data_IF_525291200963
#
_entry.id   IF_525291200963
#
_cell.length_a   1.000
_cell.length_b   1.000
_cell.length_c   1.000
_cell.angle_alpha   90.00
_cell.angle_beta   90.00
_cell.angle_gamma   90.00
#
_symmetry.space_group_name_H-M   'P 1'
#
loop_
_entity.id
_entity.type
_entity.pdbx_description
1 polymer ?
#
# COMPACT_ATOMS: atom_id res chain seq x y z
N UNK A 1 -11.98 18.80 13.02
CA UNK A 1 -10.22 18.35 12.93
C UNK A 1 -10.61 16.67 12.20
N UNK A 2 -10.97 16.24 12.84
CA UNK A 2 -10.58 14.60 13.03
C UNK A 2 -11.77 13.69 11.52
N UNK A 3 -12.93 14.89 11.17
CA UNK A 3 -13.26 14.24 10.08
C UNK A 3 -12.47 14.27 9.04
N UNK A 4 -11.50 15.23 8.65
CA UNK A 4 -10.41 15.51 7.70
C UNK A 4 -8.91 14.11 7.36
N UNK A 5 -8.97 14.06 8.98
CA UNK A 5 -8.10 13.50 9.09
C UNK A 5 -8.96 11.38 8.60
N UNK A 6 -10.00 11.24 9.03
CA UNK A 6 -10.61 10.19 8.28
C UNK A 6 -10.73 10.39 7.00
N UNK A 7 -11.09 11.45 5.99
CA UNK A 7 -11.51 11.45 4.87
C UNK A 7 -9.74 11.08 3.98
N UNK A 8 -8.98 11.70 4.74
CA UNK A 8 -7.45 12.12 4.24
C UNK A 8 -7.21 10.52 4.06
N UNK A 9 -7.29 9.91 4.99
CA UNK A 9 -6.55 8.42 5.37
C UNK A 9 -7.25 7.50 4.99
N UNK A 10 -9.06 7.36 4.11
CA UNK A 10 -9.69 6.90 3.52
C UNK A 10 -9.44 6.87 2.17
N UNK A 11 -9.07 8.20 1.73
CA UNK A 11 -8.52 8.34 0.31
C UNK A 11 -7.08 8.05 0.08
N UNK A 12 -6.37 7.82 1.04
CA UNK A 12 -4.75 6.87 0.95
C UNK A 12 -4.49 6.59 1.92
N UNK A 13 -4.82 5.10 2.22
CA UNK A 13 -4.53 4.10 2.96
C UNK A 13 -2.70 4.09 3.11
N UNK A 14 -1.88 4.09 2.43
CA UNK A 14 -0.12 4.16 2.44
C UNK A 14 0.21 5.28 3.35
N UNK A 15 -0.85 6.07 4.16
CA UNK A 15 -0.28 7.16 5.36
C UNK A 15 -0.41 6.44 6.67
N UNK A 16 -1.83 5.34 6.66
CA UNK A 16 -1.77 5.22 7.70
C UNK A 16 -0.63 4.19 8.62
N UNK A 17 -0.08 3.82 8.10
CA UNK A 17 1.59 3.76 8.92
C UNK A 17 2.10 4.41 9.13
N UNK A 18 2.58 5.57 8.12
CA UNK A 18 3.25 6.46 9.02
C UNK A 18 2.91 7.12 9.92
N UNK A 19 1.43 7.58 9.93
CA UNK A 19 1.07 8.09 10.97
C UNK A 19 0.52 7.22 12.69
N UNK A 20 0.87 6.19 12.02
CA UNK A 20 0.71 4.98 13.32
C UNK A 20 2.65 5.40 13.77
N UNK A 21 3.20 5.02 12.82
CA UNK A 21 4.65 4.81 13.88
C UNK A 21 4.99 6.39 14.19
N UNK A 22 4.55 7.22 13.61
CA UNK A 22 4.08 9.14 13.96
C UNK A 22 3.72 8.89 15.43
N UNK A 23 2.64 8.20 15.58
CA UNK A 23 2.19 8.62 17.36
C UNK A 23 2.64 7.27 17.88
N UNK A 24 3.51 6.44 17.83
CA UNK A 24 4.13 5.58 18.81
C UNK A 24 5.41 6.45 18.81
N UNK A 25 5.93 7.10 18.19
CA UNK A 25 7.26 7.77 18.20
C UNK A 25 6.88 8.96 19.49
N UNK A 26 5.88 9.91 19.76
CA UNK A 26 5.25 10.75 19.91
C UNK A 26 5.13 10.06 21.86
N UNK A 27 4.72 9.32 21.26
CA UNK A 27 4.40 8.21 23.18
C UNK A 27 5.59 8.18 24.14
N UNK A 28 5.95 7.51 23.03
CA UNK A 28 7.38 6.93 23.52
C UNK A 28 8.56 8.24 23.94
N UNK A 29 8.11 9.26 23.13
CA UNK A 29 9.05 10.84 23.53
C UNK A 29 8.48 11.65 23.95
N UNK A 30 7.64 11.34 25.29
CA UNK A 30 6.45 12.75 25.57
C UNK A 30 7.06 14.26 25.97
N UNK A 31 8.16 14.21 25.97
CA UNK A 31 9.63 15.03 26.36
C UNK A 31 10.24 15.83 25.21
N UNK A 32 10.31 15.02 24.19
CA UNK A 32 10.33 15.79 23.30
C UNK A 32 9.45 16.61 22.28
N UNK A 33 10.14 18.04 22.54
CA UNK A 33 9.78 19.50 22.20
C UNK A 33 9.75 19.53 20.89
N UNK A 34 10.91 19.24 19.89
CA UNK A 34 10.63 19.00 18.82
C UNK A 34 9.82 17.93 17.81
N UNK A 35 10.21 16.70 18.29
CA UNK A 35 9.27 15.80 17.77
C UNK A 35 10.23 14.94 16.87
N UNK A 36 9.82 14.40 15.78
CA UNK A 36 10.60 13.47 15.17
C UNK A 36 10.83 14.06 14.16
N UNK A 37 12.04 13.79 13.20
CA UNK A 37 12.74 13.66 11.73
C UNK A 37 12.62 12.30 10.92
N UNK A 38 12.05 12.82 9.52
CA UNK A 38 12.31 11.83 8.43
C UNK A 38 12.80 10.18 8.69
N UNK A 39 13.77 10.35 9.42
CA UNK A 39 14.61 9.05 10.07
C UNK A 39 14.38 8.86 11.24
N UNK A 40 13.47 9.22 11.72
CA UNK A 40 13.30 8.62 13.57
C UNK A 40 11.80 7.07 12.97
N UNK A 41 11.22 7.41 11.96
CA UNK A 41 9.65 6.14 11.57
C UNK A 41 10.54 5.82 10.53
N UNK A 42 9.69 4.73 10.76
CA UNK A 42 9.64 3.91 9.10
C UNK A 42 8.68 4.13 8.33
N UNK A 43 9.24 4.59 7.51
CA UNK A 43 8.06 5.31 5.88
C UNK A 43 8.10 6.77 5.88
N UNK A 44 9.06 7.24 6.90
CA UNK A 44 8.94 8.76 6.77
C UNK A 44 9.87 9.41 5.21
N UNK A 45 9.54 9.43 4.26
CA UNK A 45 9.77 10.01 3.28
C UNK A 45 9.62 11.43 3.25
N UNK A 46 10.23 12.31 2.98
CA UNK A 46 9.92 13.61 3.46
C UNK A 46 8.90 14.24 2.10
N UNK A 47 8.13 13.49 0.89
CA UNK A 47 7.41 14.06 0.41
C UNK A 47 6.01 13.76 0.96
N UNK A 48 6.13 12.61 1.86
CA UNK A 48 5.24 11.99 1.87
C UNK A 48 4.73 12.89 3.37
N UNK A 49 6.16 13.26 4.38
CA UNK A 49 5.43 14.06 5.26
C UNK A 49 5.16 15.75 4.70
N UNK A 50 5.67 15.95 3.86
CA UNK A 50 5.28 17.28 3.36
C UNK A 50 3.75 17.31 3.00
N UNK A 51 3.10 16.37 2.56
CA UNK A 51 1.73 15.95 2.08
C UNK A 51 0.91 16.15 3.21
N UNK A 52 1.23 15.35 4.32
CA UNK A 52 0.90 15.70 5.94
C UNK A 52 0.71 16.62 6.68
N UNK A 53 1.81 17.39 6.18
CA UNK A 53 1.78 19.00 6.80
C UNK A 53 1.00 19.74 6.00
N UNK A 54 0.79 19.18 4.47
CA UNK A 54 -0.36 20.50 3.68
C UNK A 54 -1.91 20.01 4.23
N UNK A 55 -1.89 18.76 4.75
CA UNK A 55 -3.32 18.38 5.23
C UNK A 55 -3.46 19.06 6.24
N UNK A 56 -2.86 19.12 7.42
CA UNK A 56 -2.89 20.00 8.61
C UNK A 56 -3.02 18.79 9.48
N UNK A 57 -2.12 17.88 9.49
CA UNK A 57 -2.17 16.41 10.07
C UNK A 57 -0.75 16.69 11.13
N UNK A 58 0.15 16.68 9.92
CA UNK A 58 1.53 17.40 10.94
C UNK A 58 1.73 18.89 10.90
N UNK A 59 2.53 19.05 12.06
CA UNK A 59 3.12 20.44 11.95
C UNK A 59 4.50 20.49 11.98
N UNK A 60 5.44 21.38 11.28
CA UNK A 60 7.22 21.56 11.54
C UNK A 60 7.07 22.56 12.49
N UNK A 61 7.94 22.23 13.62
CA UNK A 61 8.14 22.54 14.83
C UNK A 61 9.36 23.10 15.08
N UNK A 62 10.56 22.61 14.06
CA UNK A 62 11.68 23.29 14.27
C UNK A 62 12.41 22.87 12.51
N UNK A 63 12.73 23.84 11.86
CA UNK A 63 13.38 23.37 10.32
C UNK A 63 15.18 24.01 10.53
N UNK A 64 16.00 23.05 10.22
CA UNK A 64 17.43 23.53 9.94
C UNK A 64 18.26 23.33 8.27
N UNK A 65 19.24 23.65 8.01
CA UNK A 65 19.59 23.33 6.92
C UNK A 65 18.94 21.94 6.74
N UNK A 66 19.90 21.03 7.84
CA UNK A 66 19.91 19.26 7.71
C UNK A 66 19.12 18.81 7.79
N UNK A 67 18.03 19.78 9.13
CA UNK A 67 16.89 18.88 9.72
C UNK A 67 15.86 19.24 10.31
N UNK A 68 14.38 19.09 9.83
CA UNK A 68 13.04 18.95 9.65
C UNK A 68 12.32 18.30 10.59
N UNK A 69 12.10 18.81 11.90
CA UNK A 69 11.23 18.17 12.67
C UNK A 69 9.42 18.40 12.32
N UNK A 70 9.07 17.32 12.76
CA UNK A 70 7.62 17.12 12.54
C UNK A 70 6.84 16.86 14.13
N UNK A 71 5.63 17.41 13.95
CA UNK A 71 4.78 16.82 15.43
C UNK A 71 3.28 17.00 14.77
N UNK A 72 2.61 15.94 15.60
CA UNK A 72 1.29 15.75 15.27
C UNK A 72 0.72 17.24 15.39
N UNK A 73 0.12 16.91 14.65
CA UNK A 73 -1.29 18.92 15.22
C UNK A 73 -2.19 18.45 16.64
N UNK A 74 -2.66 16.84 16.91
CA UNK A 74 -3.49 16.49 17.86
C UNK A 74 -3.84 15.61 18.14
N UNK A 75 -2.95 14.79 18.61
CA UNK A 75 -2.39 13.43 19.06
C UNK A 75 -3.59 12.83 19.53
N UNK A 76 -4.74 13.27 20.13
CA UNK A 76 -5.71 12.30 20.80
C UNK A 76 -6.81 12.27 19.48
N UNK A 77 -6.84 13.07 19.01
CA UNK A 77 -7.85 12.65 17.72
C UNK A 77 -7.21 11.88 16.78
N UNK A 78 -5.92 11.75 16.46
CA UNK A 78 -5.31 11.08 16.15
C UNK A 78 -5.30 9.31 15.75
N UNK A 79 -5.87 9.31 17.40
CA UNK A 79 -5.51 7.99 18.04
C UNK A 79 -7.18 7.79 18.19
N UNK A 80 -8.02 8.51 18.12
CA UNK A 80 -9.29 8.26 17.92
C UNK A 80 -9.73 7.80 16.81
N UNK A 81 -8.87 8.62 15.77
CA UNK A 81 -9.02 8.02 13.82
C UNK A 81 -8.37 6.83 13.72
N UNK A 82 -7.48 6.51 14.59
CA UNK A 82 -7.00 5.28 14.21
C UNK A 82 -7.53 3.96 14.99
N UNK A 83 -8.25 4.33 16.21
CA UNK A 83 -9.13 3.64 16.47
C UNK A 83 -10.54 3.19 15.64
N UNK A 84 -10.85 3.80 15.46
CA UNK A 84 -12.35 4.03 14.98
C UNK A 84 -12.00 3.58 12.86
N UNK A 85 -10.74 3.39 12.54
CA UNK A 85 -10.31 2.91 11.40
C UNK A 85 -10.24 1.30 11.72
N UNK A 86 -9.51 1.00 12.98
CA UNK A 86 -9.18 -0.36 13.60
C UNK A 86 -10.75 -0.86 13.74
N UNK A 87 -11.14 -0.52 14.18
CA UNK A 87 -12.84 -1.04 14.84
C UNK A 87 -14.22 -1.19 13.56
N UNK A 88 -13.55 -0.44 12.08
CA UNK A 88 -14.12 -0.28 11.42
C UNK A 88 -13.38 -1.19 10.26
N UNK A 89 -12.94 -2.26 10.19
CA UNK A 89 -11.85 -3.35 9.77
C UNK A 89 -10.75 -2.14 9.63
N UNK A 90 -9.56 -2.58 9.99
CA UNK A 90 -8.03 -1.92 10.48
C UNK A 90 -7.67 -2.45 8.93
N UNK A 91 -6.32 -1.77 8.73
CA UNK A 91 -5.28 -1.35 7.26
C UNK A 91 -5.65 -2.56 6.47
N UNK A 92 -5.89 -2.67 5.87
CA UNK A 92 -5.54 -3.92 4.11
C UNK A 92 -4.90 -5.28 5.43
N UNK A 93 -5.71 -5.76 5.76
CA UNK A 93 -5.36 -7.29 5.69
C UNK A 93 -4.98 -8.19 4.62
N UNK A 94 -3.59 -8.06 4.72
CA UNK A 94 -2.60 -9.11 3.90
C UNK A 94 -4.22 -10.42 3.88
N UNK A 95 -5.07 -9.92 3.66
CA UNK A 95 -6.07 -11.54 2.53
C UNK A 95 -5.34 -12.36 2.19
N UNK A 96 -4.75 -13.46 2.94
CA UNK A 96 -3.89 -14.53 2.66
C UNK A 96 -4.73 -14.52 1.41
N UNK A 97 -4.12 -14.23 0.24
CA UNK A 97 -5.04 -14.64 -0.80
C UNK A 97 -4.94 -16.32 -1.21
N UNK A 98 -6.37 -16.82 -0.82
CA UNK A 98 -6.20 -18.69 -0.73
C UNK A 98 -6.76 -18.39 -2.43
N UNK A 99 -5.79 -18.80 -2.85
CA UNK A 99 -5.04 -19.08 -4.44
C UNK A 99 -6.41 -20.69 -4.91
N UNK A 100 -7.67 -20.39 -5.70
CA UNK A 100 -8.34 -21.22 -5.62
C UNK A 100 -7.01 -22.44 -6.31
N UNK A 101 -7.42 -23.79 -5.61
CA UNK A 101 -6.68 -25.15 -6.03
C UNK A 101 -7.27 -25.19 -7.28
N UNK A 102 -8.31 -25.14 -7.95
CA UNK A 102 -9.07 -25.23 -9.53
C UNK A 102 -8.64 -23.87 -10.47
N UNK A 103 -7.76 -23.15 -9.81
CA UNK A 103 -7.62 -21.88 -10.80
C UNK A 103 -6.98 -22.40 -12.72
N UNK A 104 -5.80 -23.42 -12.37
CA UNK A 104 -5.56 -23.41 -14.00
C UNK A 104 -6.20 -25.29 -14.74
N UNK A 105 -7.26 -25.69 -13.91
CA UNK A 105 -7.60 -26.80 -14.43
C UNK A 105 -8.09 -26.60 -15.83
N UNK A 106 -8.58 -25.45 -16.25
CA UNK A 106 -9.75 -25.17 -17.53
C UNK A 106 -7.79 -25.42 -18.49
N UNK A 107 -7.04 -25.13 -18.06
CA UNK A 107 -5.59 -25.09 -19.36
C UNK A 107 -5.31 -26.74 -18.74
N UNK A 108 -5.06 -26.92 -20.32
CA UNK A 108 -4.80 -28.51 -20.14
C UNK A 108 -3.27 -28.47 -20.45
N UNK A 109 -2.18 -29.09 -20.06
CA UNK A 109 -0.81 -28.85 -20.11
C UNK A 109 -0.11 -27.47 -19.36
N UNK A 110 1.03 -27.45 -19.59
CA UNK A 110 1.87 -26.43 -19.03
C UNK A 110 1.93 -26.29 -17.57
N UNK A 111 2.33 -27.95 -16.97
CA UNK A 111 2.35 -28.26 -15.86
C UNK A 111 3.23 -27.19 -15.06
N UNK A 112 5.04 -27.01 -15.64
CA UNK A 112 5.57 -26.34 -15.69
C UNK A 112 5.81 -25.23 -15.30
N UNK A 113 4.77 -24.60 -16.24
CA UNK A 113 4.90 -23.48 -16.22
C UNK A 113 3.23 -22.88 -15.06
N UNK A 114 2.68 -23.91 -14.82
CA UNK A 114 1.76 -23.13 -13.90
C UNK A 114 2.04 -23.37 -12.18
N UNK A 115 2.71 -24.45 -12.32
CA UNK A 115 3.87 -24.46 -11.15
C UNK A 115 4.43 -23.38 -10.66
N UNK A 116 5.57 -22.34 -11.46
CA UNK A 116 6.04 -21.31 -11.85
C UNK A 116 5.54 -20.45 -11.02
N UNK A 117 3.77 -20.14 -11.93
CA UNK A 117 3.21 -18.87 -11.38
C UNK A 117 2.55 -19.16 -10.14
N UNK A 118 1.73 -20.01 -9.84
CA UNK A 118 1.64 -20.63 -8.64
C UNK A 118 2.67 -20.22 -7.36
N UNK A 119 3.99 -20.87 -7.60
CA UNK A 119 4.90 -20.37 -6.61
C UNK A 119 5.16 -19.13 -6.79
N UNK A 120 4.97 -18.19 -7.52
CA UNK A 120 4.93 -16.99 -7.69
C UNK A 120 4.11 -16.01 -6.60
N UNK A 121 2.73 -16.67 -6.50
CA UNK A 121 1.93 -15.95 -6.02
C UNK A 121 1.71 -16.24 -4.71
N UNK A 122 2.68 -17.29 -3.97
CA UNK A 122 2.68 -17.69 -2.69
C UNK A 122 4.33 -17.19 -2.02
N UNK A 123 5.22 -16.70 -2.90
CA UNK A 123 6.37 -16.01 -2.81
C UNK A 123 6.49 -14.74 -1.52
N UNK A 124 7.18 -14.70 -0.90
CA UNK A 124 7.42 -13.70 0.37
C UNK A 124 7.41 -12.46 -0.57
N UNK A 125 8.11 -12.16 -1.48
CA UNK A 125 8.85 -11.25 -2.59
C UNK A 125 7.87 -10.96 -3.42
N UNK A 126 7.51 -10.20 -3.88
CA UNK A 126 6.72 -9.85 -5.69
C UNK A 126 7.97 -10.54 -6.79
N UNK A 127 7.32 -11.38 -7.07
CA UNK A 127 7.93 -12.15 -8.66
C UNK A 127 7.26 -11.56 -9.64
N UNK A 128 7.88 -10.76 -10.64
CA UNK A 128 7.06 -10.67 -12.11
C UNK A 128 7.88 -11.94 -12.38
N UNK A 129 6.57 -12.47 -13.45
CA UNK A 129 6.35 -13.14 -14.34
C UNK A 129 5.82 -12.85 -15.68
N UNK A 130 6.42 -13.72 -16.76
CA UNK A 130 5.71 -12.96 -18.28
C UNK A 130 5.73 -14.43 -19.30
N UNK A 131 5.07 -14.54 -19.58
CA UNK A 131 4.82 -15.26 -20.75
C UNK A 131 5.48 -15.14 -21.81
N UNK A 132 5.89 -16.03 -22.66
CA UNK A 132 6.30 -16.00 -23.83
C UNK A 132 6.03 -17.04 -25.03
N UNK A 133 5.68 -17.55 -26.21
CA UNK A 133 5.40 -18.28 -26.91
C UNK A 133 4.57 -18.49 -28.12
N UNK A 134 4.37 -19.32 -28.86
CA UNK A 134 3.76 -19.17 -29.86
C UNK A 134 2.18 -18.43 -29.93
N UNK A 135 1.38 -18.05 -30.68
CA UNK A 135 -0.12 -17.36 -30.61
C UNK A 135 -1.13 -19.33 -30.11
N UNK A 136 -1.97 -19.46 -29.43
CA UNK A 136 -3.16 -20.15 -29.35
C UNK A 136 -2.33 -20.94 -28.18
N UNK A 137 -1.23 -20.77 -27.79
CA UNK A 137 -0.86 -21.52 -26.26
C UNK A 137 -1.62 -21.37 -25.01
N UNK A 138 -2.61 -20.94 -24.56
CA UNK A 138 -3.36 -20.39 -23.99
C UNK A 138 -2.67 -19.13 -22.82
N UNK A 139 -1.97 -18.38 -23.15
CA UNK A 139 -1.10 -17.75 -22.41
C UNK A 139 -2.50 -16.67 -21.89
N UNK A 140 -3.05 -16.06 -22.83
CA UNK A 140 -4.21 -15.07 -22.32
C UNK A 140 -5.51 -15.91 -21.72
N UNK A 141 -5.63 -17.18 -21.97
CA UNK A 141 -6.34 -18.06 -20.64
C UNK A 141 -5.53 -18.02 -19.32
N UNK A 142 -4.74 -18.46 -19.16
CA UNK A 142 -3.94 -18.42 -18.21
C UNK A 142 -3.72 -16.76 -17.39
N UNK A 143 -3.35 -15.98 -18.21
CA UNK A 143 -4.18 -14.38 -17.21
C UNK A 143 -5.30 -14.18 -16.99
N UNK A 144 -6.06 -14.52 -18.28
CA UNK A 144 -7.98 -14.39 -17.60
C UNK A 144 -8.47 -15.31 -16.45
N UNK A 145 -7.47 -16.36 -15.55
CA UNK A 145 -7.97 -17.03 -14.74
C UNK A 145 -7.03 -16.64 -13.32
N UNK A 146 -6.02 -15.44 -13.63
CA UNK A 146 -5.53 -15.04 -12.68
C UNK A 146 -6.44 -13.49 -12.21
N UNK A 147 -7.26 -13.21 -13.48
CA UNK A 147 -8.39 -11.87 -13.17
C UNK A 147 -8.99 -12.78 -12.35
N UNK A 148 -9.28 -14.21 -11.58
CA UNK A 148 -10.53 -14.60 -10.81
C UNK A 148 -9.49 -13.89 -8.98
N UNK A 149 -8.34 -13.36 -9.16
CA UNK A 149 -7.72 -13.31 -7.85
C UNK A 149 -8.56 -11.76 -6.88
N UNK A 150 -8.16 -11.90 -5.72
CA UNK A 150 -9.18 -10.36 -5.51
C UNK A 150 -7.72 -9.32 -5.79
N UNK A 151 -8.15 -8.27 -5.49
CA UNK A 151 -7.12 -7.08 -5.89
C UNK A 151 -6.19 -7.31 -6.93
N UNK A 152 -7.09 -8.41 -8.27
CA UNK A 152 -6.04 -8.34 -9.57
C UNK A 152 -6.79 -7.48 -10.39
N UNK A 153 -6.74 -7.07 -11.16
CA UNK A 153 -6.44 -6.09 -12.54
C UNK A 153 -5.82 -6.75 -14.01
N UNK A 154 -6.90 -6.34 -14.74
CA UNK A 154 -5.91 -6.97 -16.18
C UNK A 154 -6.42 -5.99 -17.27
N UNK A 155 -5.20 -5.34 -18.24
CA UNK A 155 -5.47 -4.40 -18.64
C UNK A 155 -4.41 -5.01 -19.65
N UNK A 156 -5.57 -4.63 -21.00
CA UNK A 156 -4.78 -4.52 -22.60
C UNK A 156 -3.88 -3.65 -22.58
N UNK A 157 -2.74 -3.56 -23.17
CA UNK A 157 -1.95 -2.41 -23.42
C UNK A 157 -1.97 -1.26 -24.63
N UNK A 158 -2.67 -2.32 -25.80
CA UNK A 158 -3.41 -1.29 -26.86
C UNK A 158 -4.36 -0.26 -26.63
N UNK A 159 -5.31 -0.42 -24.99
CA UNK A 159 -6.46 0.72 -24.52
C UNK A 159 -5.87 1.29 -23.81
N UNK A 160 -4.59 1.04 -23.22
CA UNK A 160 -4.04 1.63 -21.90
C UNK A 160 -2.99 2.93 -22.33
N UNK A 161 -3.72 4.58 -21.99
CA UNK A 161 -3.32 5.64 -22.10
C UNK A 161 -1.81 5.25 -20.84
N UNK A 162 -0.87 6.16 -20.94
CA UNK A 162 0.54 6.52 -19.98
C UNK A 162 -0.26 7.54 -19.11
N UNK A 163 -1.29 8.22 -18.96
CA UNK A 163 -2.05 8.58 -17.63
C UNK A 163 -2.97 7.60 -17.20
N UNK A 164 -3.55 6.70 -17.46
CA UNK A 164 -4.21 5.52 -17.52
C UNK A 164 -3.57 4.35 -16.21
N UNK A 165 -2.16 4.07 -16.80
CA UNK A 165 -1.28 3.21 -16.28
C UNK A 165 -0.90 3.56 -15.19
N UNK A 166 -1.03 4.95 -14.63
CA UNK A 166 -0.65 5.72 -13.67
C UNK A 166 -1.56 5.11 -12.51
N UNK A 167 -2.91 5.13 -12.90
CA UNK A 167 -4.37 5.12 -12.03
C UNK A 167 -4.12 3.55 -11.36
N UNK A 168 -3.76 2.53 -12.38
CA UNK A 168 -3.35 1.25 -11.83
C UNK A 168 -2.26 0.99 -10.87
N UNK A 169 -1.34 1.93 -10.79
CA UNK A 169 -0.14 1.78 -9.94
C UNK A 169 -0.33 2.18 -8.37
#
# INVERSE_FOLDING_TARGET
MEARIVEFLEKNPKYVEVIKNALEYEQANPDDEFGFVWSDIVGGNPARLNKLVTEGVLRITYRTRTSCHYKLVDQEATRRVLRLLEDKGGPIIEEKIEVPKDMFDIVIGHEDVKRVVLKSLNAEKPVHVMFVGPPATAKTLMMTELMRLPNSRYCLGSTMSKAGTIDYL
#
